data_IF_719835342022
#
_entry.id   IF_719835342022
#
_cell.length_a   1.000
_cell.length_b   1.000
_cell.length_c   1.000
_cell.angle_alpha   90.00
_cell.angle_beta   90.00
_cell.angle_gamma   90.00
#
_symmetry.space_group_name_H-M   'P 1'
#
loop_
_entity.id
_entity.type
_entity.pdbx_description
1 polymer ?
#
# COMPACT_ATOMS: atom_id res chain seq x y z
N UNK A 1 22.39 10.67 -6.36
CA UNK A 1 22.69 9.62 -4.86
C UNK A 1 21.87 9.93 -3.81
N UNK A 2 20.86 9.06 -3.37
CA UNK A 2 20.24 8.61 -2.15
C UNK A 2 19.77 7.49 -2.42
N UNK A 3 20.36 6.23 -3.05
CA UNK A 3 19.38 4.81 -2.76
C UNK A 3 19.64 4.75 -1.17
N UNK A 4 18.40 5.33 -0.14
CA UNK A 4 17.96 5.34 0.69
C UNK A 4 17.56 3.51 0.92
N UNK A 5 18.68 3.17 2.34
CA UNK A 5 17.60 1.67 2.54
C UNK A 5 16.68 1.75 2.58
N UNK A 6 15.69 1.76 1.89
CA UNK A 6 14.45 1.38 1.60
C UNK A 6 13.78 -0.21 1.24
N UNK A 7 13.23 -0.77 2.72
CA UNK A 7 12.57 -2.03 2.47
C UNK A 7 11.15 -2.40 1.88
N UNK A 8 11.54 -3.29 0.30
CA UNK A 8 9.91 -3.37 0.08
C UNK A 8 8.93 -4.23 1.12
N UNK A 9 8.23 -3.45 1.74
CA UNK A 9 7.48 -3.93 2.58
C UNK A 9 6.10 -4.64 1.86
N UNK A 10 5.72 -4.38 0.57
CA UNK A 10 4.93 -4.86 0.06
C UNK A 10 4.68 -4.24 -1.43
N UNK A 11 3.68 -4.98 -2.20
CA UNK A 11 3.87 -4.63 -3.75
C UNK A 11 2.15 -4.53 -3.68
N UNK A 12 1.75 -3.23 -4.67
CA UNK A 12 0.14 -2.44 -4.88
C UNK A 12 -0.34 -3.56 -6.43
N UNK A 13 -1.19 -4.39 -5.84
CA UNK A 13 -1.53 -5.00 -7.03
C UNK A 13 -2.79 -4.67 -8.06
N UNK A 14 -3.20 -3.55 -7.31
CA UNK A 14 -4.17 -2.26 -7.72
C UNK A 14 -5.21 -2.15 -7.32
N UNK A 15 -6.08 -1.48 -7.50
CA UNK A 15 -7.50 -0.49 -7.10
C UNK A 15 -7.98 -1.51 -6.39
N UNK A 16 -8.82 -1.48 -5.79
CA UNK A 16 -10.28 -2.42 -5.07
C UNK A 16 -11.40 -1.31 -4.54
N UNK A 17 -12.05 -1.37 -5.58
CA UNK A 17 -14.07 -0.41 -4.88
C UNK A 17 -13.41 0.84 -5.97
N UNK A 18 -14.38 1.80 -5.41
CA UNK A 18 -14.02 3.36 -5.46
C UNK A 18 -13.92 4.29 -4.41
N UNK A 19 -13.74 4.09 -3.64
CA UNK A 19 -13.50 4.88 -2.45
C UNK A 19 -11.85 4.59 -2.23
N UNK A 20 -11.46 4.29 -3.27
CA UNK A 20 -9.79 4.21 -2.88
C UNK A 20 -9.71 3.17 -2.50
N UNK A 21 -9.87 2.22 -1.24
CA UNK A 21 -9.11 0.87 -1.31
C UNK A 21 -8.76 0.18 -2.43
N UNK A 22 -6.98 -0.33 -2.04
CA UNK A 22 -6.40 -1.18 -2.96
C UNK A 22 -5.82 -2.28 -2.24
N UNK A 23 -5.76 -3.46 -3.41
CA UNK A 23 -4.48 -4.69 -2.55
C UNK A 23 -3.59 -4.51 -2.52
N UNK A 24 -2.79 -4.79 -1.60
CA UNK A 24 -1.31 -4.73 -1.37
C UNK A 24 -0.97 -6.62 -1.25
N UNK A 25 -0.03 -6.75 -2.01
CA UNK A 25 1.03 -7.94 -1.17
C UNK A 25 1.73 -7.46 -0.12
N UNK A 26 1.58 -8.28 0.69
CA UNK A 26 2.28 -8.01 1.64
C UNK A 26 3.40 -9.13 1.38
N UNK A 27 4.68 -9.15 1.90
CA UNK A 27 5.73 -9.52 2.24
C UNK A 27 5.93 -9.81 3.87
N UNK A 28 5.46 -9.30 4.78
CA UNK A 28 5.66 -9.62 5.78
C UNK A 28 4.83 -10.79 6.62
N UNK A 29 5.22 -11.21 7.82
CA UNK A 29 4.66 -12.23 8.54
C UNK A 29 3.00 -11.73 8.36
N UNK A 30 2.54 -11.00 8.59
CA UNK A 30 1.07 -10.16 8.42
C UNK A 30 0.74 -8.81 7.52
N UNK A 31 -0.28 -8.91 7.31
CA UNK A 31 -0.56 -7.32 6.62
C UNK A 31 -0.78 -6.46 7.55
N UNK A 32 -1.24 -6.93 8.67
CA UNK A 32 -1.20 -5.46 9.49
C UNK A 32 -0.15 -5.08 10.44
N UNK A 33 1.20 -5.71 9.96
CA UNK A 33 2.20 -5.64 9.88
C UNK A 33 2.66 -4.57 8.83
N UNK A 34 2.30 -4.41 7.83
CA UNK A 34 2.59 -3.17 6.90
C UNK A 34 2.42 -1.53 7.74
N UNK A 35 0.71 -1.70 7.97
CA UNK A 35 0.48 -0.64 8.70
C UNK A 35 1.23 -0.10 9.81
N UNK A 36 1.40 -1.25 10.75
CA UNK A 36 2.21 -1.06 11.92
C UNK A 36 3.66 -0.34 11.73
N UNK A 37 4.42 -0.82 10.61
CA UNK A 37 5.60 -0.12 10.55
C UNK A 37 5.34 1.25 10.26
N UNK A 38 4.27 2.18 9.97
CA UNK A 38 4.19 3.40 10.28
C UNK A 38 3.45 3.60 8.33
N UNK A 39 3.93 5.18 8.02
CA UNK A 39 3.51 5.66 6.83
C UNK A 39 4.46 5.01 5.82
N UNK A 40 3.99 4.66 4.77
CA UNK A 40 5.11 4.12 3.11
C UNK A 40 5.15 4.87 2.53
N UNK A 41 6.27 4.85 1.75
CA UNK A 41 6.54 5.78 0.65
C UNK A 41 6.53 4.69 -0.60
N UNK A 42 6.33 5.31 -1.90
CA UNK A 42 6.26 4.97 -3.05
C UNK A 42 8.09 4.81 -3.10
N UNK A 43 7.81 3.95 -4.50
CA UNK A 43 9.35 3.67 -4.96
C UNK A 43 10.67 4.63 -5.36
N UNK A 44 9.75 5.92 -5.54
CA UNK A 44 10.13 6.87 -6.13
C UNK A 44 10.23 8.23 -5.15
N UNK A 45 9.35 8.11 -3.81
CA UNK A 45 10.37 8.58 -2.85
C UNK A 45 9.20 9.88 -3.20
N UNK A 46 8.47 10.03 -4.14
CA UNK A 46 7.33 11.09 -4.19
C UNK A 46 6.56 11.22 -3.53
N UNK A 47 5.71 10.37 -2.91
CA UNK A 47 4.54 10.43 -2.28
C UNK A 47 4.76 9.29 -1.23
N UNK A 48 3.99 10.24 0.40
CA UNK A 48 4.09 9.45 1.81
C UNK A 48 2.54 9.10 1.81
N UNK A 49 2.04 7.48 2.14
CA UNK A 49 1.13 7.30 2.10
C UNK A 49 0.58 6.60 3.61
N UNK A 50 -0.15 6.94 4.46
CA UNK A 50 -0.25 6.61 5.41
C UNK A 50 -1.50 5.66 5.11
N UNK A 51 -0.85 4.09 5.18
CA UNK A 51 -1.68 2.54 5.21
C UNK A 51 -2.70 1.93 5.92
N UNK A 52 -3.75 2.21 5.79
CA UNK A 52 -5.03 1.77 7.07
C UNK A 52 -4.94 0.15 6.20
N UNK A 53 -4.79 -0.73 7.25
CA UNK A 53 -5.24 -2.19 7.01
C UNK A 53 -6.65 -2.26 7.17
N UNK A 54 -7.27 -2.88 6.48
CA UNK A 54 -8.76 -2.50 6.69
C UNK A 54 -9.47 -4.30 6.82
N UNK A 55 -8.85 -5.03 5.44
CA UNK A 55 -9.22 -6.29 5.71
C UNK A 55 -7.92 -7.42 5.09
N UNK A 56 -7.79 -8.21 5.27
CA UNK A 56 -6.97 -9.65 4.32
C UNK A 56 -7.97 -9.24 3.03
N UNK A 57 -7.31 -10.10 1.96
CA UNK A 57 -7.72 -10.37 0.64
C UNK A 57 -7.66 -12.00 0.30
N UNK A 58 -7.71 -12.81 -0.51
CA UNK A 58 -7.51 -13.50 -0.26
C UNK A 58 -5.70 -13.87 -1.07
N UNK A 59 -5.19 -14.95 0.04
CA UNK A 59 -4.09 -15.29 -0.70
C UNK A 59 -2.98 -14.60 0.12
N UNK A 60 -1.65 -14.09 -0.41
CA UNK A 60 -0.96 -12.98 0.44
C UNK A 60 -1.26 -11.99 -0.08
N UNK A 61 -2.01 -11.43 -0.32
CA UNK A 61 -3.11 -10.19 0.00
C UNK A 61 -4.25 -9.47 0.77
N UNK A 62 -3.64 -8.48 0.91
CA UNK A 62 -4.35 -7.55 1.91
C UNK A 62 -5.32 -6.25 1.59
N UNK A 63 -5.98 -5.86 1.69
CA UNK A 63 -6.92 -4.37 1.40
C UNK A 63 -6.43 -3.61 2.04
N UNK A 64 -5.71 -2.10 1.70
CA UNK A 64 -5.46 -1.36 2.53
C UNK A 64 -6.55 -0.06 1.96
N UNK A 65 -6.47 0.88 3.03
CA UNK A 65 -7.46 2.15 2.83
C UNK A 65 -6.15 3.32 2.92
N UNK A 66 -5.51 4.50 2.04
CA UNK A 66 -4.76 5.17 2.39
C UNK A 66 -5.11 6.48 2.72
N UNK A 67 -5.20 7.61 3.84
CA UNK A 67 -6.29 8.86 4.19
C UNK A 67 -6.03 9.47 2.55
N UNK A 68 -4.76 9.39 2.04
CA UNK A 68 -4.85 10.45 1.06
C UNK A 68 -5.03 10.18 -0.29
N UNK A 69 -5.78 8.80 -0.13
CA UNK A 69 -6.21 7.79 -1.83
C UNK A 69 -7.92 8.09 -1.35
N UNK A 70 -8.22 8.71 -1.69
CA UNK A 70 -10.26 8.88 -1.64
C UNK A 70 -10.47 8.22 -2.93
N UNK A 71 -9.96 8.06 -4.05
CA UNK A 71 -10.54 7.80 -5.28
C UNK A 71 -9.77 6.59 -6.23
N UNK A 72 -10.94 5.66 -6.90
CA UNK A 72 -9.88 4.59 -7.68
C UNK A 72 -8.74 4.99 -8.54
N UNK A 73 -8.61 6.03 -9.26
CA UNK A 73 -7.91 6.67 -10.04
C UNK A 73 -6.31 6.77 -9.66
N UNK A 74 -6.60 7.03 -8.16
CA UNK A 74 -5.32 7.86 -7.35
C UNK A 74 -4.66 6.04 -6.88
N UNK A 75 -5.75 5.12 -6.71
CA UNK A 75 -4.60 3.82 -6.24
C UNK A 75 -4.72 3.16 -7.36
N UNK A 76 -5.17 3.15 -8.71
CA UNK A 76 -4.54 2.43 -9.89
C UNK A 76 -3.28 3.28 -10.46
N UNK A 77 -3.35 4.45 -10.33
CA UNK A 77 -2.08 5.47 -10.08
C UNK A 77 -0.61 4.62 -9.70
N UNK A 78 -0.58 3.86 -8.64
CA UNK A 78 0.10 3.26 -7.66
C UNK A 78 0.34 2.18 -7.71
N UNK A 79 -0.49 1.30 -8.80
CA UNK A 79 -0.33 -0.18 -9.00
C UNK A 79 0.69 0.07 -10.00
N UNK A 80 2.13 -0.88 -9.17
CA UNK A 80 3.37 -1.21 -9.49
C UNK A 80 4.16 -2.27 -8.60
#
# INVERSE_FOLDING_TARGET
MTKSERVCLGAIAGAHGVRGDFRVKYFTEAPENVAAYGPVETEDASRTFTLKFMREAKGEFAIFCASEINSREDAEALKG
#
